data_IF_811818310026
#
_entry.id   IF_811818310026
#
_cell.length_a   1.000
_cell.length_b   1.000
_cell.length_c   1.000
_cell.angle_alpha   90.00
_cell.angle_beta   90.00
_cell.angle_gamma   90.00
#
_symmetry.space_group_name_H-M   'P 1'
#
loop_
_entity.id
_entity.type
_entity.pdbx_description
1 polymer ?
#
# COMPACT_ATOMS: atom_id res chain seq x y z
N UNK A 1 59.95 -20.24 -20.29
CA UNK A 1 59.03 -20.54 -20.67
C UNK A 1 57.31 -20.58 -19.72
N UNK A 2 56.55 -20.26 -20.50
CA UNK A 2 55.22 -19.37 -19.50
C UNK A 2 54.55 -20.26 -18.75
N UNK A 3 54.10 -19.52 -17.24
CA UNK A 3 53.74 -19.94 -16.16
C UNK A 3 52.07 -19.96 -16.76
N UNK A 4 51.29 -21.54 -16.16
CA UNK A 4 50.16 -21.32 -16.33
C UNK A 4 49.59 -22.03 -14.63
N UNK A 5 49.01 -21.31 -13.52
CA UNK A 5 48.35 -22.12 -12.86
C UNK A 5 46.96 -21.76 -12.99
N UNK A 6 46.35 -22.92 -13.24
CA UNK A 6 44.93 -22.55 -13.49
C UNK A 6 44.21 -22.55 -12.33
N UNK A 7 44.11 -21.31 -11.57
CA UNK A 7 42.97 -21.28 -10.49
C UNK A 7 41.84 -20.64 -11.49
N UNK A 8 40.76 -21.65 -10.94
CA UNK A 8 39.85 -21.78 -11.08
C UNK A 8 38.66 -21.04 -10.13
N UNK A 9 38.60 -19.61 -10.22
CA UNK A 9 37.76 -19.12 -9.71
C UNK A 9 36.07 -18.68 -10.13
N UNK A 10 36.04 -20.24 -9.59
CA UNK A 10 34.17 -19.91 -9.71
C UNK A 10 33.78 -18.50 -9.05
N UNK A 11 33.61 -17.51 -9.43
CA UNK A 11 32.90 -16.60 -9.29
C UNK A 11 32.01 -16.94 -9.00
N UNK A 12 31.29 -17.34 -7.44
CA UNK A 12 29.90 -17.68 -7.51
C UNK A 12 29.78 -16.29 -7.17
N UNK A 13 28.33 -16.26 -8.61
CA UNK A 13 27.66 -15.31 -8.54
C UNK A 13 26.67 -15.33 -7.57
N UNK A 14 26.65 -15.08 -6.27
CA UNK A 14 25.47 -14.66 -5.33
C UNK A 14 25.06 -14.01 -5.72
N UNK A 15 23.91 -13.23 -6.58
CA UNK A 15 23.10 -12.53 -6.40
C UNK A 15 22.61 -12.41 -5.02
N UNK A 16 23.27 -11.15 -4.09
CA UNK A 16 22.96 -10.72 -3.40
C UNK A 16 21.55 -10.36 -3.11
N UNK A 17 20.23 -10.95 -3.13
CA UNK A 17 18.98 -10.68 -3.05
C UNK A 17 19.02 -10.34 -1.68
N UNK A 18 19.48 -9.22 -1.62
CA UNK A 18 18.51 -8.90 0.24
C UNK A 18 17.74 -9.66 0.73
N UNK A 19 17.32 -9.89 1.76
CA UNK A 19 16.22 -10.62 2.65
C UNK A 19 15.57 -9.29 2.44
N UNK A 20 13.91 -9.43 2.19
CA UNK A 20 12.79 -8.84 2.77
C UNK A 20 12.90 -8.97 4.65
N UNK A 21 12.58 -7.79 5.28
CA UNK A 21 12.59 -8.13 6.85
C UNK A 21 11.09 -7.42 7.02
N UNK A 22 10.66 -8.05 7.41
CA UNK A 22 9.27 -7.15 8.73
C UNK A 22 9.52 -6.21 9.88
N UNK A 23 9.24 -4.75 9.03
CA UNK A 23 9.74 -3.74 9.85
C UNK A 23 8.36 -3.47 10.65
N UNK A 24 8.89 -3.50 11.93
CA UNK A 24 7.76 -2.55 13.47
C UNK A 24 7.93 -1.18 13.78
N UNK A 25 7.34 -0.45 13.55
CA UNK A 25 7.71 0.98 14.46
C UNK A 25 6.15 1.35 15.46
N UNK A 26 7.38 2.09 16.34
CA UNK A 26 6.30 1.96 17.90
C UNK A 26 6.20 3.90 18.04
N UNK A 27 4.86 4.35 18.46
CA UNK A 27 4.76 5.23 19.18
C UNK A 27 5.49 5.76 20.27
N UNK A 28 6.18 6.70 20.81
CA UNK A 28 6.62 7.13 22.12
C UNK A 28 6.21 6.19 23.12
N UNK A 29 4.35 6.16 23.14
CA UNK A 29 3.49 5.31 24.62
C UNK A 29 4.01 3.56 24.15
N UNK A 30 4.73 3.13 23.12
CA UNK A 30 5.13 1.59 23.26
C UNK A 30 4.00 1.05 22.18
N UNK A 31 3.08 1.92 22.08
CA UNK A 31 2.07 1.07 20.83
C UNK A 31 2.77 1.36 19.42
N UNK A 32 2.46 0.06 19.06
CA UNK A 32 2.55 -0.34 17.43
C UNK A 32 1.93 0.73 16.07
N UNK A 33 3.02 1.64 15.42
CA UNK A 33 2.36 2.67 14.75
C UNK A 33 2.29 2.21 13.29
N UNK A 34 3.49 1.11 12.93
CA UNK A 34 3.38 1.34 11.83
C UNK A 34 4.06 -0.82 11.45
N UNK A 35 3.32 -1.68 10.62
CA UNK A 35 4.23 -2.31 10.15
C UNK A 35 3.82 -3.08 8.90
N UNK A 36 4.82 -4.00 8.34
CA UNK A 36 5.21 -4.46 7.38
C UNK A 36 6.57 -4.87 6.04
N UNK A 37 6.45 -5.23 4.97
CA UNK A 37 7.32 -5.54 4.46
C UNK A 37 8.74 -4.48 4.09
N UNK A 38 9.79 -4.78 4.23
CA UNK A 38 10.68 -3.83 3.85
C UNK A 38 11.75 -4.57 2.95
N UNK A 39 12.20 -4.40 1.25
CA UNK A 39 13.48 -4.62 0.90
C UNK A 39 14.02 -3.87 0.79
N UNK A 40 15.41 -3.69 0.30
CA UNK A 40 16.49 -2.96 0.19
C UNK A 40 15.96 -1.25 0.90
N UNK A 41 15.87 -0.94 1.67
CA UNK A 41 15.22 -0.11 2.97
C UNK A 41 13.74 0.62 2.24
N UNK A 42 13.14 -0.08 1.32
CA UNK A 42 11.63 0.48 0.80
C UNK A 42 10.53 -0.43 1.30
N UNK A 43 9.37 0.02 1.60
CA UNK A 43 8.12 -0.84 2.03
C UNK A 43 7.85 -1.33 0.24
N UNK A 44 7.56 -2.62 0.67
CA UNK A 44 6.60 -3.37 -0.24
C UNK A 44 5.75 -4.39 0.55
N UNK A 45 4.89 -4.67 -0.40
CA UNK A 45 3.52 -5.44 -0.26
C UNK A 45 2.84 -4.78 1.00
N UNK A 46 2.00 -5.50 1.91
CA UNK A 46 1.06 -5.23 2.51
C UNK A 46 1.92 -4.49 3.54
N UNK A 47 1.56 -2.96 4.06
CA UNK A 47 2.16 -2.42 5.71
C UNK A 47 0.33 -2.06 5.85
N UNK A 48 0.61 -2.30 7.42
CA UNK A 48 -0.52 -1.55 8.60
C UNK A 48 0.14 -0.18 9.44
N UNK A 49 -1.06 0.74 9.18
CA UNK A 49 -0.37 2.05 9.77
C UNK A 49 -1.50 1.70 11.51
N UNK A 50 -1.39 2.38 12.59
CA UNK A 50 -2.44 2.32 13.96
C UNK A 50 -2.36 3.60 14.30
N UNK A 51 -3.49 3.97 14.89
CA UNK A 51 -3.43 5.34 15.68
C UNK A 51 -2.59 5.09 16.90
N UNK A 52 -2.32 6.21 17.96
CA UNK A 52 -1.84 5.78 19.21
C UNK A 52 -2.31 5.43 20.20
N UNK A 53 -3.87 5.07 20.05
CA UNK A 53 -4.83 3.71 20.69
C UNK A 53 -5.01 2.37 20.46
N UNK A 54 -3.73 1.57 19.39
CA UNK A 54 -3.58 0.24 18.83
C UNK A 54 -4.33 0.34 17.54
N UNK A 55 -5.81 0.91 17.47
CA UNK A 55 -6.63 0.98 16.50
C UNK A 55 -5.96 1.16 15.03
N UNK A 56 -6.34 0.25 14.02
CA UNK A 56 -5.75 0.59 12.47
C UNK A 56 -6.68 2.55 12.05
N UNK A 57 -5.52 2.63 11.81
CA UNK A 57 -5.82 4.01 10.80
C UNK A 57 -5.36 3.98 9.42
N UNK A 58 -4.62 2.94 8.94
CA UNK A 58 -4.33 3.14 7.17
C UNK A 58 -3.98 1.52 6.91
N UNK A 59 -4.16 0.83 5.83
CA UNK A 59 -3.77 -0.10 5.29
C UNK A 59 -3.55 -0.64 3.60
N UNK A 60 -2.78 -1.22 3.14
CA UNK A 60 -3.03 -1.52 2.00
C UNK A 60 -1.57 -1.46 1.16
N UNK A 61 -0.77 -1.72 0.12
CA UNK A 61 -0.16 -2.10 -0.36
C UNK A 61 1.16 -1.05 -0.78
N UNK A 62 2.32 -1.71 -1.05
CA UNK A 62 3.37 -0.58 -1.50
C UNK A 62 4.03 -1.17 -2.08
N UNK A 63 4.77 -0.52 -3.39
CA UNK A 63 5.77 -0.84 -4.37
C UNK A 63 6.72 0.07 -4.22
N UNK A 64 8.26 -0.19 -3.85
CA UNK A 64 9.32 0.56 -3.18
C UNK A 64 9.11 2.25 -2.79
N UNK A 65 8.19 2.06 -1.58
CA UNK A 65 7.93 3.38 -0.69
C UNK A 65 6.66 3.83 -0.93
N UNK A 66 5.97 3.38 -2.87
CA UNK A 66 4.94 4.49 -3.32
C UNK A 66 3.12 3.28 -2.84
N UNK A 67 2.43 3.62 -2.53
CA UNK A 67 0.87 3.12 -2.19
C UNK A 67 0.49 2.97 -3.22
N UNK A 68 0.06 1.87 -3.56
CA UNK A 68 -0.22 1.12 -4.49
C UNK A 68 -1.58 0.12 -4.40
N UNK A 69 -2.44 -0.25 -5.54
CA UNK A 69 -3.91 -1.49 -5.27
C UNK A 69 -4.80 -0.59 -4.27
N UNK A 70 -5.31 -1.18 -3.63
CA UNK A 70 -6.70 -0.57 -2.48
C UNK A 70 -5.39 -0.02 -1.05
N UNK A 71 -5.83 0.95 -1.03
CA UNK A 71 -5.96 1.57 0.84
C UNK A 71 -7.00 1.59 1.08
N UNK A 72 -7.29 0.86 2.61
CA UNK A 72 -8.39 1.29 3.67
C UNK A 72 -8.29 2.53 4.32
N UNK A 73 -8.99 3.40 4.78
CA UNK A 73 -8.66 4.36 5.92
C UNK A 73 -9.92 3.96 6.24
N UNK A 74 -9.26 4.51 8.08
CA UNK A 74 -10.61 4.21 9.44
C UNK A 74 -10.52 5.22 9.87
N UNK A 75 -11.84 5.54 11.01
CA UNK A 75 -11.36 6.37 12.26
C UNK A 75 -10.79 5.63 13.52
N UNK A 76 -10.68 6.55 14.44
CA UNK A 76 -9.77 6.21 15.74
C UNK A 76 -10.53 4.59 16.57
N UNK A 77 -12.00 4.89 16.29
CA UNK A 77 -12.73 3.92 16.35
C UNK A 77 -13.01 2.80 15.58
N UNK A 78 -11.97 2.61 14.84
CA UNK A 78 -12.06 1.82 13.41
C UNK A 78 -13.15 1.34 12.40
N UNK A 79 -13.58 2.52 12.14
CA UNK A 79 -14.99 2.49 11.83
C UNK A 79 -14.48 2.58 10.09
N UNK A 80 -14.34 2.30 8.69
CA UNK A 80 -14.21 2.37 7.81
C UNK A 80 -14.63 3.43 7.42
N UNK A 81 -13.81 4.72 6.43
CA UNK A 81 -14.37 5.73 6.10
C UNK A 81 -14.12 6.29 4.79
N UNK A 82 -13.21 5.39 3.89
CA UNK A 82 -12.63 5.07 2.55
C UNK A 82 -11.96 3.78 2.07
N UNK A 83 -12.21 3.63 0.77
CA UNK A 83 -11.31 2.61 0.52
C UNK A 83 -10.68 3.76 -1.37
N UNK A 84 -9.60 3.55 -1.29
CA UNK A 84 -8.91 4.41 -2.71
C UNK A 84 -8.07 2.99 -3.67
N UNK A 85 -7.96 3.45 -4.81
CA UNK A 85 -7.66 2.82 -5.38
C UNK A 85 -5.85 3.59 -5.91
N UNK A 86 -4.48 3.24 -5.46
CA UNK A 86 -3.55 4.32 -5.65
C UNK A 86 -2.42 3.26 -6.84
N UNK A 87 -1.73 4.09 -7.52
CA UNK A 87 -0.64 3.68 -8.32
C UNK A 87 0.05 4.64 -8.50
N UNK A 88 1.77 4.49 -7.63
CA UNK A 88 2.70 5.15 -7.70
C UNK A 88 2.43 6.59 -6.57
N UNK A 89 1.51 6.07 -5.39
CA UNK A 89 1.01 7.05 -4.98
C UNK A 89 0.01 8.45 -5.33
N UNK A 90 -0.50 7.90 -6.76
CA UNK A 90 -1.61 8.79 -7.23
C UNK A 90 -2.34 8.27 -7.31
N UNK A 91 -3.81 8.79 -6.40
CA UNK A 91 -5.33 7.71 -6.95
C UNK A 91 -5.43 8.06 -8.56
N UNK A 92 -5.80 6.91 -8.99
CA UNK A 92 -6.27 5.65 -10.09
C UNK A 92 -6.45 4.84 -9.96
N UNK A 93 -7.98 4.81 -10.27
CA UNK A 93 -9.17 3.73 -9.84
C UNK A 93 -10.54 4.75 -9.30
N UNK A 94 -10.82 3.79 -8.55
CA UNK A 94 -12.10 4.41 -7.67
C UNK A 94 -11.26 5.09 -6.11
N UNK A 95 -12.01 5.55 -5.74
CA UNK A 95 -12.26 5.94 -4.18
C UNK A 95 -13.84 6.21 -3.68
N UNK A 96 -14.14 5.19 -2.49
CA UNK A 96 -15.39 4.96 -2.63
C UNK A 96 -14.98 4.95 -0.61
N UNK A 97 -16.36 6.55 -0.61
CA UNK A 97 -16.35 6.82 0.87
C UNK A 97 -17.81 6.11 1.73
N UNK A 98 -17.62 5.88 3.01
CA UNK A 98 -18.38 4.86 3.68
C UNK A 98 -19.05 6.20 4.92
N UNK A 99 -20.04 6.00 5.20
CA UNK A 99 -20.78 6.48 6.26
C UNK A 99 -21.46 5.71 6.80
N UNK A 100 -21.55 5.72 8.45
CA UNK A 100 -22.08 4.60 9.12
C UNK A 100 -22.12 3.22 8.59
N UNK A 101 -20.97 2.90 7.62
CA UNK A 101 -21.17 1.64 6.83
C UNK A 101 -21.73 1.63 5.70
N UNK A 102 -22.28 2.77 5.02
CA UNK A 102 -22.95 2.53 3.96
C UNK A 102 -22.07 3.22 2.59
N UNK A 103 -21.87 2.92 1.38
CA UNK A 103 -21.51 3.60 0.37
C UNK A 103 -22.15 4.85 0.20
N UNK A 104 -22.02 6.12 0.29
CA UNK A 104 -22.77 7.20 0.28
C UNK A 104 -21.61 8.28 -0.83
N UNK A 105 -20.40 7.69 -1.47
CA UNK A 105 -20.15 8.49 -2.87
C UNK A 105 -19.22 7.64 -3.16
N UNK A 106 -18.97 7.41 -4.66
CA UNK A 106 -18.03 6.96 -5.34
C UNK A 106 -17.11 8.11 -6.45
N UNK A 107 -15.72 8.48 -6.30
CA UNK A 107 -15.19 8.79 -7.61
C UNK A 107 -14.21 7.65 -8.05
N UNK A 108 -13.99 8.98 -9.25
CA UNK A 108 -13.25 7.95 -10.28
C UNK A 108 -12.22 8.92 -10.71
N UNK A 109 -10.94 8.01 -10.96
CA UNK A 109 -9.50 9.09 -11.14
C UNK A 109 -8.61 8.47 -12.26
N UNK A 110 -8.01 9.21 -12.42
CA UNK A 110 -6.98 8.80 -13.55
C UNK A 110 -5.54 10.07 -13.17
N UNK A 111 -4.28 8.90 -12.51
CA UNK A 111 -3.51 9.62 -12.16
C UNK A 111 -3.65 10.83 -11.33
N UNK A 112 -4.42 10.55 -10.02
CA UNK A 112 -4.68 11.90 -9.46
C UNK A 112 -5.61 12.71 -10.18
N UNK A 113 -6.27 12.92 -10.97
CA UNK A 113 -7.21 13.88 -11.94
C UNK A 113 -8.34 13.13 -11.63
N UNK A 114 -9.43 13.90 -10.82
CA UNK A 114 -11.00 13.04 -10.70
C UNK A 114 -11.64 13.33 -12.33
N UNK A 115 -12.05 12.22 -12.80
CA UNK A 115 -12.83 11.83 -14.02
C UNK A 115 -14.48 12.26 -14.26
N UNK A 116 -14.81 11.45 -12.57
CA UNK A 116 -16.09 11.06 -12.44
C UNK A 116 -16.52 11.08 -10.67
N UNK A 117 -17.93 11.65 -10.59
CA UNK A 117 -18.28 11.11 -8.82
C UNK A 117 -19.89 10.59 -9.33
N UNK A 118 -20.50 9.91 -7.90
CA UNK A 118 -21.58 9.39 -7.86
C UNK A 118 -21.93 9.52 -6.76
N UNK A 119 -22.69 10.12 -6.41
CA UNK A 119 -23.37 10.21 -5.20
C UNK A 119 -24.04 9.60 -4.56
N UNK A 120 -24.36 8.05 -5.14
CA UNK A 120 -24.54 7.17 -4.56
C UNK A 120 -24.24 5.72 -5.17
N UNK A 121 -24.64 4.31 -4.75
CA UNK A 121 -23.66 3.13 -4.58
C UNK A 121 -24.84 3.08 -6.43
N UNK A 122 -26.21 3.53 -6.39
CA UNK A 122 -26.93 3.26 -7.50
C UNK A 122 -26.92 4.00 -8.57
N UNK A 123 -26.14 5.16 -8.71
CA UNK A 123 -26.07 5.87 -9.29
C UNK A 123 -24.64 5.35 -10.37
N UNK A 124 -23.41 4.88 -9.73
CA UNK A 124 -22.71 3.71 -10.06
C UNK A 124 -22.43 2.68 -11.07
N UNK A 125 -23.49 1.93 -10.20
CA UNK A 125 -24.22 0.47 -10.55
C UNK A 125 -24.60 0.84 -12.26
N UNK A 126 -25.55 1.49 -11.85
CA UNK A 126 -26.49 2.03 -13.30
C UNK A 126 -25.28 2.72 -14.79
N UNK A 127 -24.61 3.16 -14.51
CA UNK A 127 -23.23 4.05 -15.08
C UNK A 127 -22.97 2.58 -15.64
N UNK A 128 -22.03 1.22 -14.89
CA UNK A 128 -21.14 0.47 -15.47
C UNK A 128 -22.06 -0.67 -16.32
N UNK A 129 -22.99 -0.53 -16.19
CA UNK A 129 -24.23 -1.63 -16.45
C UNK A 129 -24.83 -0.82 -18.09
N UNK A 130 -24.45 0.03 -18.64
CA UNK A 130 -24.25 1.15 -20.00
C UNK A 130 -23.88 0.63 -21.00
#
# INVERSE_FOLDING_TARGET
>A
MIKALFFLVFMTIFGNSEPREYAKNYYSNGTLQSEGWVLQGKKVDYWYYYYSNGTKKEEGHFVANKKCKWWIFYTSEGVIIRKTEYLNDKVNGLSIVYKDGDVVKAEKYKMGTKTNEWTSLSAYRNDQNK
#
